data_IF_832463537440
#
_entry.id   IF_832463537440
#
_cell.length_a   1.000
_cell.length_b   1.000
_cell.length_c   1.000
_cell.angle_alpha   90.00
_cell.angle_beta   90.00
_cell.angle_gamma   90.00
#
_symmetry.space_group_name_H-M   'P 1'
#
loop_
_entity.id
_entity.type
_entity.pdbx_description
1 polymer ?
#
# COMPACT_ATOMS: atom_id res chain seq x y z
N UNK A 1 3.55 4.19 -0.49
CA UNK A 1 4.16 5.07 -1.85
C UNK A 1 5.71 4.72 -2.54
N UNK A 2 5.88 5.37 -3.29
CA UNK A 2 7.24 5.13 -3.69
C UNK A 2 7.51 6.37 -4.12
N UNK A 3 8.98 6.94 -4.21
CA UNK A 3 10.00 8.19 -4.96
C UNK A 3 10.73 7.64 -5.49
N UNK A 4 10.91 8.20 -6.65
CA UNK A 4 11.52 7.94 -8.21
C UNK A 4 12.07 9.28 -8.97
N UNK A 5 13.07 9.72 -8.93
CA UNK A 5 13.80 10.72 -9.43
C UNK A 5 12.60 12.23 -8.77
N UNK A 6 12.18 12.33 -7.57
CA UNK A 6 11.78 13.14 -6.83
C UNK A 6 10.39 13.37 -7.08
N UNK A 7 9.96 12.29 -7.98
CA UNK A 7 8.51 12.38 -7.88
C UNK A 7 7.82 10.97 -7.38
N UNK A 8 6.86 11.25 -6.95
CA UNK A 8 6.10 9.91 -5.75
C UNK A 8 4.92 9.82 -6.37
N UNK A 9 4.83 8.63 -6.25
CA UNK A 9 3.72 7.41 -6.93
C UNK A 9 3.05 6.76 -5.37
N UNK A 10 1.81 6.97 -5.53
CA UNK A 10 0.86 6.25 -4.65
C UNK A 10 0.81 4.68 -5.52
N UNK A 11 0.57 4.01 -4.50
CA UNK A 11 0.50 2.08 -4.85
C UNK A 11 -0.90 2.08 -4.19
N UNK A 12 -2.22 1.46 -4.91
CA UNK A 12 -2.68 0.75 -3.94
C UNK A 12 -2.83 -0.31 -4.14
N UNK A 13 -2.20 -1.30 -5.27
CA UNK A 13 -1.45 -2.55 -5.27
C UNK A 13 -0.09 -2.55 -6.13
N UNK A 14 0.44 -3.72 -5.68
CA UNK A 14 1.80 -4.02 -6.69
C UNK A 14 1.36 -4.94 -8.03
N UNK A 15 2.59 -4.97 -8.47
CA UNK A 15 2.50 -5.74 -10.07
C UNK A 15 3.30 -7.03 -9.13
N UNK A 16 4.31 -6.70 -8.52
CA UNK A 16 5.41 -7.59 -7.82
C UNK A 16 6.08 -7.32 -6.73
N UNK A 17 6.96 -7.76 -5.77
CA UNK A 17 7.66 -7.39 -4.71
C UNK A 17 8.82 -6.77 -5.57
N UNK A 18 9.61 -5.71 -5.46
CA UNK A 18 10.25 -4.48 -5.98
C UNK A 18 11.61 -5.16 -5.42
N UNK A 19 12.53 -5.01 -6.25
CA UNK A 19 13.90 -5.27 -5.48
C UNK A 19 14.69 -4.58 -4.95
N UNK A 20 13.99 -3.60 -5.09
CA UNK A 20 14.44 -2.50 -4.04
C UNK A 20 13.55 -1.47 -3.03
N UNK A 21 13.69 -1.70 -1.78
CA UNK A 21 12.35 -1.25 -0.82
C UNK A 21 13.18 -0.28 -0.63
N UNK A 22 14.23 0.68 -0.51
CA UNK A 22 14.49 1.82 0.32
C UNK A 22 13.62 3.54 -0.65
N UNK A 23 13.11 2.88 -1.72
CA UNK A 23 12.14 3.78 -2.24
C UNK A 23 11.34 3.93 -1.89
N UNK A 24 10.95 2.95 -0.97
CA UNK A 24 9.35 2.86 -0.56
C UNK A 24 9.13 3.56 0.69
N UNK A 25 7.95 4.23 0.85
CA UNK A 25 7.21 4.51 2.58
C UNK A 25 5.92 4.28 2.40
N UNK A 26 5.59 4.30 4.00
CA UNK A 26 4.13 4.48 4.47
C UNK A 26 3.99 6.12 4.11
N UNK A 27 3.12 6.82 3.85
CA UNK A 27 2.52 8.19 4.62
C UNK A 27 1.52 7.75 5.07
N UNK A 28 1.93 8.51 6.30
CA UNK A 28 0.58 8.60 7.44
C UNK A 28 0.72 10.19 7.28
N UNK A 29 -1.10 10.15 7.34
CA UNK A 29 -1.58 11.40 7.44
C UNK A 29 -1.95 11.83 8.71
N UNK A 30 -1.57 13.29 9.64
CA UNK A 30 -2.42 13.26 10.66
C UNK A 30 -3.06 13.79 10.88
N UNK A 31 -4.10 14.60 11.22
CA UNK A 31 -5.09 15.15 11.59
C UNK A 31 -4.72 16.78 12.27
N UNK A 32 -3.71 16.09 13.10
CA UNK A 32 -3.17 17.33 14.27
C UNK A 32 -1.59 17.97 13.70
N UNK A 33 -1.15 17.01 12.90
CA UNK A 33 0.51 17.09 12.76
C UNK A 33 0.72 17.23 11.49
N UNK A 34 2.36 17.27 11.06
CA UNK A 34 2.90 17.26 9.90
C UNK A 34 2.38 15.66 9.29
N UNK A 35 2.58 15.75 8.25
CA UNK A 35 2.50 13.94 7.25
C UNK A 35 3.48 13.45 8.03
N UNK A 36 3.60 12.09 8.58
CA UNK A 36 4.65 11.63 8.37
C UNK A 36 5.12 10.20 7.28
N UNK A 37 6.22 10.20 6.73
CA UNK A 37 7.00 9.25 6.07
C UNK A 37 7.78 8.26 7.01
N UNK A 38 7.59 6.86 6.50
CA UNK A 38 7.81 5.76 7.52
C UNK A 38 8.84 4.86 5.99
N UNK A 39 9.95 4.23 6.41
CA UNK A 39 10.90 3.89 5.34
C UNK A 39 10.08 2.28 5.18
N UNK A 40 9.56 1.66 4.39
CA UNK A 40 9.56 0.00 4.54
C UNK A 40 10.64 -0.66 4.46
N UNK A 41 10.38 -1.28 5.72
CA UNK A 41 11.76 -2.44 5.97
C UNK A 41 11.82 -3.48 4.71
N UNK A 42 10.38 -4.29 4.95
CA UNK A 42 10.20 -4.85 3.57
C UNK A 42 8.84 -5.20 3.47
N UNK A 43 9.24 -6.32 2.20
CA UNK A 43 7.57 -6.50 1.14
C UNK A 43 7.68 -8.02 0.77
N UNK A 44 7.09 -8.58 1.26
CA UNK A 44 6.67 -9.99 1.50
C UNK A 44 5.13 -10.62 0.66
N UNK A 45 5.31 -11.75 0.54
CA UNK A 45 3.55 -12.60 0.07
C UNK A 45 3.19 -13.18 0.94
N UNK A 46 1.87 -13.11 1.45
CA UNK A 46 1.30 -13.57 2.40
C UNK A 46 -0.05 -14.18 1.41
N UNK A 47 -0.46 -14.94 2.30
CA UNK A 47 -1.95 -15.79 2.07
C UNK A 47 -2.76 -15.25 2.86
N UNK A 48 -3.70 -14.49 3.50
CA UNK A 48 -4.63 -13.51 3.93
C UNK A 48 -6.39 -14.42 3.78
N UNK A 49 -7.21 -14.87 4.29
CA UNK A 49 -8.37 -14.98 4.25
C UNK A 49 -9.05 -16.32 2.74
N UNK A 50 -7.83 -16.96 2.46
CA UNK A 50 -7.66 -17.53 1.08
C UNK A 50 -7.25 -16.26 0.01
N UNK A 51 -6.80 -15.30 -0.17
CA UNK A 51 -6.23 -14.24 -0.82
C UNK A 51 -4.66 -13.90 -0.39
N UNK A 52 -4.01 -13.83 -1.98
CA UNK A 52 -2.58 -14.27 -1.88
C UNK A 52 -2.54 -12.34 -1.99
N UNK A 53 -1.79 -11.85 -0.85
CA UNK A 53 -1.62 -10.59 -0.48
C UNK A 53 -0.34 -10.00 0.02
N UNK A 54 0.58 -8.75 -1.17
CA UNK A 54 1.93 -8.53 -0.07
C UNK A 54 1.53 -7.53 1.49
N UNK A 55 2.70 -7.95 2.20
CA UNK A 55 2.55 -8.17 3.45
C UNK A 55 3.89 -7.03 3.84
N UNK A 56 3.77 -5.79 3.95
CA UNK A 56 4.28 -4.50 4.46
C UNK A 56 5.00 -4.41 5.40
N UNK A 57 6.29 -4.47 5.98
CA UNK A 57 6.78 -4.18 7.17
C UNK A 57 7.35 -2.57 6.91
N UNK A 58 7.21 -1.44 7.83
CA UNK A 58 7.56 -0.51 8.05
C UNK A 58 8.16 -0.25 8.99
N UNK A 59 9.91 -0.04 8.86
CA UNK A 59 10.61 0.35 10.41
C UNK A 59 9.92 1.67 10.92
N UNK A 60 9.62 1.86 11.91
CA UNK A 60 9.45 2.93 12.68
C UNK A 60 10.09 2.73 14.22
N UNK A 61 11.04 3.66 14.50
CA UNK A 61 11.05 3.50 16.45
C UNK A 61 9.72 3.92 17.20
N UNK A 62 9.51 3.44 18.46
CA UNK A 62 8.33 3.43 19.42
C UNK A 62 7.07 4.33 18.76
N UNK A 63 6.71 3.59 18.10
CA UNK A 63 5.17 4.13 17.51
C UNK A 63 4.49 3.95 18.62
N UNK A 64 3.28 4.68 19.62
CA UNK A 64 2.54 4.71 20.77
C UNK A 64 1.19 3.86 19.50
N UNK A 65 0.71 2.57 19.60
CA UNK A 65 -0.82 2.47 19.40
C UNK A 65 -1.54 2.80 20.42
N UNK A 66 -2.68 3.69 19.77
CA UNK A 66 -3.66 4.03 20.57
C UNK A 66 -4.71 3.53 21.27
N UNK A 67 -5.30 2.11 20.88
CA UNK A 67 -5.62 1.81 21.77
C UNK A 67 -4.81 0.46 22.39
N UNK A 68 -3.65 -0.04 22.38
CA UNK A 68 -2.56 -0.43 23.54
C UNK A 68 -2.26 0.29 24.48
N UNK A 69 -1.44 1.61 24.33
CA UNK A 69 -0.57 2.51 24.85
C UNK A 69 0.54 1.71 24.62
N UNK A 70 1.08 0.53 24.25
CA UNK A 70 2.08 0.16 23.38
C UNK A 70 3.18 0.46 23.10
N UNK A 71 4.20 0.52 22.58
CA UNK A 71 5.43 1.07 21.67
C UNK A 71 5.69 -0.34 20.91
N UNK A 72 4.99 -0.61 19.96
CA UNK A 72 5.42 -1.35 18.60
C UNK A 72 6.72 -1.00 18.14
N UNK A 73 7.08 -2.30 17.59
CA UNK A 73 9.03 -1.98 16.39
C UNK A 73 8.01 -2.28 14.94
N UNK A 74 8.08 -1.45 14.50
CA UNK A 74 7.35 -1.71 13.29
C UNK A 74 6.03 -2.24 12.94
N UNK A 75 5.43 -1.32 11.89
CA UNK A 75 3.75 -1.48 11.27
C UNK A 75 3.67 -2.08 9.98
N UNK A 76 2.76 -3.43 10.12
CA UNK A 76 2.53 -3.89 9.36
C UNK A 76 1.36 -3.64 8.34
N UNK A 77 1.32 -3.17 6.91
CA UNK A 77 0.44 -3.36 6.28
C UNK A 77 -0.23 -4.25 5.10
N UNK A 78 -1.58 -4.48 4.64
CA UNK A 78 -1.26 -5.23 3.59
C UNK A 78 -2.07 -4.54 2.09
N UNK A 79 -1.40 -4.98 1.34
CA UNK A 79 -1.22 -4.72 -0.63
C UNK A 79 -2.49 -5.44 -0.98
N UNK A 80 -3.17 -5.38 -1.86
CA UNK A 80 -3.62 -6.70 -3.16
C UNK A 80 -2.87 -6.82 -4.05
N UNK A 81 -2.52 -8.08 -4.01
CA UNK A 81 -2.00 -8.05 -5.69
C UNK A 81 -2.29 -7.61 -6.77
N UNK A 82 -1.62 -6.63 -7.76
CA UNK A 82 -2.62 -6.29 -8.76
C UNK A 82 -3.39 -7.23 -10.04
N UNK A 83 -4.63 -7.12 -9.90
CA UNK A 83 -5.26 -7.64 -10.49
C UNK A 83 -4.62 -7.77 -11.55
N UNK A 84 -4.57 -9.17 -12.29
CA UNK A 84 -3.73 -9.23 -14.03
C UNK A 84 -5.31 -8.81 -14.49
N UNK A 85 -5.35 -8.22 -15.57
CA UNK A 85 -6.90 -7.33 -15.97
C UNK A 85 -7.80 -8.27 -16.37
N UNK A 86 -8.61 -8.28 -15.33
CA UNK A 86 -9.57 -9.38 -15.62
C UNK A 86 -10.83 -8.38 -16.18
N UNK A 87 -10.99 -8.81 -17.54
CA UNK A 87 -11.78 -7.96 -18.19
C UNK A 87 -13.26 -7.65 -17.83
N UNK A 88 -14.10 -7.62 -16.35
CA UNK A 88 -15.23 -7.88 -15.49
C UNK A 88 -15.36 -7.26 -14.11
N UNK A 89 -14.16 -7.04 -13.64
CA UNK A 89 -13.56 -6.44 -12.13
C UNK A 89 -13.73 -4.97 -11.82
N UNK A 90 -14.20 -4.02 -12.17
CA UNK A 90 -14.32 -2.47 -12.08
C UNK A 90 -13.79 -1.76 -10.94
N UNK A 91 -12.48 -2.11 -10.61
CA UNK A 91 -11.55 -1.49 -9.29
C UNK A 91 -10.90 -0.44 -9.69
N UNK A 92 -11.15 0.14 -11.24
CA UNK A 92 -10.63 1.91 -11.55
C UNK A 92 -11.13 2.61 -12.04
N UNK A 93 -11.09 3.86 -11.91
CA UNK A 93 -11.93 5.32 -12.34
C UNK A 93 -11.66 4.79 -13.79
N UNK A 94 -10.90 5.05 -14.55
CA UNK A 94 -11.34 4.47 -15.80
C UNK A 94 -11.98 3.38 -16.12
N UNK A 95 -11.72 2.25 -15.76
CA UNK A 95 -12.44 0.95 -16.08
C UNK A 95 -14.23 1.21 -15.64
N UNK A 96 -14.66 1.80 -14.72
CA UNK A 96 -16.19 2.01 -14.68
C UNK A 96 -16.40 3.61 -15.30
N UNK A 97 -15.39 4.23 -16.17
CA UNK A 97 -15.86 5.38 -17.01
C UNK A 97 -15.77 4.20 -18.92
N UNK A 98 -15.05 3.57 -18.57
CA UNK A 98 -15.29 2.40 -20.08
C UNK A 98 -16.23 1.85 -19.77
N UNK A 99 -17.18 1.27 -19.12
CA UNK A 99 -17.97 0.55 -18.73
C UNK A 99 -19.61 1.13 -18.32
N UNK A 100 -19.69 2.80 -18.50
CA UNK A 100 -20.36 3.36 -18.42
C UNK A 100 -20.62 3.66 -20.11
N UNK A 101 -20.05 3.81 -20.66
CA UNK A 101 -19.58 4.05 -22.26
C UNK A 101 -20.46 2.52 -23.05
N UNK A 102 -20.47 1.64 -22.42
CA UNK A 102 -20.47 0.37 -22.90
C UNK A 102 -21.68 -0.03 -22.82
N UNK A 103 -22.66 0.39 -21.90
CA UNK A 103 -24.03 -0.17 -21.27
C UNK A 103 -24.82 1.33 -22.24
N UNK A 104 -25.33 1.63 -23.09
CA UNK A 104 -25.97 2.75 -23.92
C UNK A 104 -27.36 3.12 -22.98
#
# INVERSE_FOLDING_TARGET
YSQTNGTYRQHVSLDGIPENTDTYFVKVKSSAFKDVYIPVASITEEKRNGQSVYKITAKAEKLQQELENKYVDNFTFYLDKKAKEENTNFTSFSNLVKAINQNP
#
